data_IF_156493185335
#
_entry.id   IF_156493185335
#
_cell.length_a   1.000
_cell.length_b   1.000
_cell.length_c   1.000
_cell.angle_alpha   90.00
_cell.angle_beta   90.00
_cell.angle_gamma   90.00
#
_symmetry.space_group_name_H-M   'P 1'
#
loop_
_entity.id
_entity.type
_entity.pdbx_description
1 polymer ?
#
# COMPACT_ATOMS: atom_id res chain seq x y z
N UNK A 1 26.75 23.91 -2.61
CA UNK A 1 25.50 24.14 -3.50
C UNK A 1 24.50 23.55 -1.90
N UNK A 2 23.88 24.17 -1.93
CA UNK A 2 23.17 23.48 -0.41
C UNK A 2 21.84 23.56 -1.10
N UNK A 3 21.03 22.25 -0.89
CA UNK A 3 20.04 22.28 -1.83
C UNK A 3 18.26 23.13 -0.36
N UNK A 4 17.65 24.21 -0.84
CA UNK A 4 17.38 24.63 -0.03
C UNK A 4 15.71 24.20 -0.17
N UNK A 5 15.23 23.70 1.48
CA UNK A 5 14.24 22.70 1.17
C UNK A 5 13.00 23.50 0.52
N UNK A 6 12.37 23.15 -0.66
CA UNK A 6 11.27 23.29 -1.00
C UNK A 6 10.31 23.50 0.05
N UNK A 7 9.86 24.91 -0.01
CA UNK A 7 8.13 24.81 0.76
C UNK A 7 7.04 23.44 0.64
N UNK A 8 7.54 23.36 1.99
CA UNK A 8 7.13 21.57 2.27
C UNK A 8 5.16 21.70 1.89
N UNK A 9 5.38 20.82 0.17
CA UNK A 9 3.90 20.41 0.41
C UNK A 9 3.51 19.28 1.54
N UNK A 10 2.74 20.38 2.37
CA UNK A 10 2.30 19.56 4.29
C UNK A 10 1.92 18.01 4.42
N UNK A 11 3.01 17.35 4.30
CA UNK A 11 3.45 16.20 4.29
C UNK A 11 1.84 15.36 5.40
N UNK A 12 0.96 14.94 5.44
CA UNK A 12 -0.05 14.71 6.55
C UNK A 12 0.15 13.99 7.41
N UNK A 13 1.35 13.20 7.42
CA UNK A 13 2.54 12.12 8.25
C UNK A 13 3.14 13.62 9.00
N UNK A 14 3.77 14.18 8.70
CA UNK A 14 4.53 15.26 9.04
C UNK A 14 3.89 16.06 9.97
N UNK A 15 2.64 16.46 9.51
CA UNK A 15 1.51 17.43 10.66
C UNK A 15 1.13 16.24 11.49
N UNK A 16 0.86 15.25 11.60
CA UNK A 16 0.57 13.99 12.63
C UNK A 16 1.62 14.18 13.62
N UNK A 17 2.57 13.69 13.29
CA UNK A 17 3.87 13.73 13.93
C UNK A 17 3.80 15.05 14.73
N UNK A 18 4.10 15.99 14.26
CA UNK A 18 4.33 17.41 14.95
C UNK A 18 2.21 17.65 15.84
N UNK A 19 2.02 16.80 16.09
CA UNK A 19 0.67 16.73 16.83
C UNK A 19 0.21 15.77 17.64
N UNK A 20 1.44 14.98 17.73
CA UNK A 20 2.25 13.91 18.95
C UNK A 20 1.29 12.55 18.29
N UNK A 21 1.15 12.40 16.96
CA UNK A 21 0.17 11.22 16.87
C UNK A 21 1.32 10.07 16.20
N UNK A 22 1.54 8.89 16.96
CA UNK A 22 2.37 7.48 16.70
C UNK A 22 2.22 7.23 15.05
N UNK A 23 2.75 7.40 14.21
CA UNK A 23 2.83 7.22 12.74
C UNK A 23 2.40 5.10 12.40
N UNK A 24 3.60 4.48 13.30
CA UNK A 24 3.32 3.17 13.58
C UNK A 24 1.99 2.17 13.69
N UNK A 25 1.35 3.12 14.70
CA UNK A 25 0.28 3.02 15.23
C UNK A 25 -1.19 3.35 14.43
N UNK A 26 -1.14 4.30 12.88
CA UNK A 26 -1.74 4.22 12.28
C UNK A 26 -1.77 3.21 11.33
N UNK A 27 -3.05 2.43 11.37
CA UNK A 27 -3.22 1.13 10.36
C UNK A 27 -4.83 0.89 10.25
N UNK A 28 -5.35 0.17 8.91
CA UNK A 28 -6.70 -0.22 9.42
C UNK A 28 -6.31 -1.74 9.07
N UNK A 29 -7.66 -2.29 9.70
CA UNK A 29 -7.47 -3.91 9.37
C UNK A 29 -8.05 -4.31 8.02
N UNK A 30 -7.35 -5.56 8.06
CA UNK A 30 -7.17 -6.03 6.32
C UNK A 30 -8.83 -5.91 6.31
N UNK A 31 -9.73 -6.91 6.84
CA UNK A 31 -11.30 -7.04 7.12
C UNK A 31 -11.53 -5.77 6.58
N UNK A 32 -11.46 -4.81 7.11
CA UNK A 32 -12.14 -3.37 6.95
C UNK A 32 -11.92 -2.96 5.64
N UNK A 33 -10.08 -2.78 5.10
CA UNK A 33 -10.30 -2.73 3.67
C UNK A 33 -10.68 -3.47 2.82
N UNK A 34 -10.73 -4.72 2.79
CA UNK A 34 -11.45 -5.81 1.84
C UNK A 34 -13.05 -5.53 1.92
N UNK A 35 -13.45 -5.25 2.79
CA UNK A 35 -15.02 -4.95 3.13
C UNK A 35 -15.60 -3.80 2.40
N UNK A 36 -14.60 -2.82 2.01
CA UNK A 36 -14.49 -1.50 1.58
C UNK A 36 -14.67 -1.44 -0.09
N UNK A 37 -13.47 -2.43 -0.22
CA UNK A 37 -13.50 -3.06 -1.96
C UNK A 37 -14.72 -4.03 -1.99
N UNK A 38 -14.97 -4.54 -1.66
CA UNK A 38 -16.23 -5.78 -1.87
C UNK A 38 -16.56 -6.08 -3.22
N UNK A 39 -17.25 -4.83 -3.81
CA UNK A 39 -16.98 -4.73 -5.19
C UNK A 39 -16.47 -4.72 -5.74
N UNK A 40 -15.57 -4.84 -5.97
CA UNK A 40 -14.28 -4.58 -6.86
C UNK A 40 -13.43 -6.20 -6.88
N UNK A 41 -13.14 -6.61 -5.28
CA UNK A 41 -13.19 -7.90 -5.31
C UNK A 41 -14.08 -8.75 -5.76
N UNK A 42 -15.56 -8.65 -6.02
CA UNK A 42 -16.69 -9.41 -6.59
C UNK A 42 -16.34 -9.35 -8.20
N UNK A 43 -15.77 -8.86 -8.53
CA UNK A 43 -15.83 -8.16 -9.86
C UNK A 43 -14.58 -9.26 -10.39
N UNK A 44 -13.26 -8.79 -9.79
CA UNK A 44 -12.42 -9.58 -10.01
C UNK A 44 -11.82 -10.98 -9.97
N UNK A 45 -12.47 -11.45 -9.05
CA UNK A 45 -12.74 -13.11 -8.31
C UNK A 45 -13.85 -13.75 -9.01
N UNK A 46 -14.92 -13.14 -9.61
CA UNK A 46 -15.36 -13.49 -10.79
C UNK A 46 -14.99 -14.20 -12.13
N UNK A 47 -13.65 -13.39 -12.63
CA UNK A 47 -13.12 -13.55 -14.02
C UNK A 47 -12.43 -15.26 -13.48
N UNK A 48 -13.05 -15.71 -14.98
CA UNK A 48 -12.46 -16.70 -15.05
C UNK A 48 -10.88 -17.16 -14.81
N UNK A 49 -10.41 -18.35 -14.09
CA UNK A 49 -9.22 -18.73 -14.39
C UNK A 49 -8.48 -18.53 -16.05
N UNK A 50 -7.90 -17.71 -16.22
CA UNK A 50 -7.39 -17.78 -17.78
C UNK A 50 -5.50 -18.16 -17.75
N UNK A 51 -4.91 -18.72 -18.62
CA UNK A 51 -3.44 -19.28 -18.41
C UNK A 51 -2.77 -17.97 -18.30
N UNK A 52 -2.97 -16.94 -19.14
CA UNK A 52 -2.72 -15.15 -19.59
C UNK A 52 -2.92 -14.35 -18.36
N UNK A 53 -3.35 -14.94 -16.97
CA UNK A 53 -4.09 -13.79 -16.48
C UNK A 53 -3.76 -14.44 -15.13
N UNK A 54 -3.17 -13.61 -14.27
CA UNK A 54 -2.25 -13.71 -13.24
C UNK A 54 -3.25 -12.72 -11.81
N UNK A 55 -3.64 -13.57 -10.99
CA UNK A 55 -4.52 -12.40 -9.69
C UNK A 55 -3.11 -12.06 -8.86
N UNK A 56 -3.19 -10.71 -8.40
CA UNK A 56 -1.69 -10.47 -6.66
C UNK A 56 -2.82 -9.69 -6.23
N UNK A 57 -2.63 -9.89 -4.89
CA UNK A 57 -3.65 -9.76 -3.60
C UNK A 57 -2.61 -8.75 -2.87
N UNK A 58 -2.13 -7.66 -3.05
CA UNK A 58 -1.51 -6.64 -2.45
C UNK A 58 -1.36 -6.49 -0.69
N UNK A 59 -2.53 -6.87 -0.13
CA UNK A 59 -2.69 -6.71 1.13
C UNK A 59 -1.26 -8.12 1.76
N UNK A 60 -1.09 -8.94 1.02
CA UNK A 60 -0.15 -10.16 1.27
C UNK A 60 1.22 -9.38 1.63
N UNK A 61 1.59 -8.04 0.79
CA UNK A 61 2.57 -7.00 1.40
C UNK A 61 2.26 -6.01 2.09
N UNK A 62 1.40 -4.87 1.71
CA UNK A 62 0.85 -4.26 2.74
C UNK A 62 0.27 -4.83 4.35
N UNK A 63 0.00 -5.57 4.52
CA UNK A 63 -1.21 -5.93 5.62
C UNK A 63 -0.83 -7.10 6.91
N UNK A 64 0.23 -6.90 7.26
CA UNK A 64 1.16 -7.82 8.07
C UNK A 64 0.32 -8.05 9.21
N UNK A 65 -0.12 -9.28 9.84
CA UNK A 65 -0.39 -10.25 11.08
C UNK A 65 -2.17 -9.07 11.01
N UNK A 66 -2.89 -9.12 9.79
CA UNK A 66 -4.07 -8.95 9.29
C UNK A 66 -3.75 -7.36 9.79
N UNK A 67 -3.10 -6.43 9.41
CA UNK A 67 -3.15 -5.07 10.02
C UNK A 67 -2.55 -4.07 8.29
N UNK A 68 -3.18 -3.46 7.51
CA UNK A 68 -2.80 -2.45 6.67
C UNK A 68 -2.03 -1.72 7.22
N UNK A 69 -0.88 -1.47 7.69
CA UNK A 69 0.02 0.02 7.88
C UNK A 69 0.48 0.99 7.12
N UNK A 70 0.67 2.03 7.37
CA UNK A 70 1.05 3.49 6.82
C UNK A 70 2.72 3.59 6.73
N UNK A 71 3.09 2.86 7.60
CA UNK A 71 4.60 2.56 7.78
C UNK A 71 5.38 1.10 8.19
N UNK A 72 6.11 0.95 6.98
CA UNK A 72 7.28 -0.20 7.36
C UNK A 72 8.48 -0.08 7.15
N UNK A 73 9.57 -0.33 7.87
CA UNK A 73 10.88 -0.16 8.08
C UNK A 73 11.24 1.53 8.02
N UNK A 74 10.84 1.92 9.39
CA UNK A 74 10.83 3.55 9.19
C UNK A 74 10.33 4.42 7.95
N UNK A 75 9.63 3.67 7.01
CA UNK A 75 9.81 4.30 5.56
C UNK A 75 8.15 4.27 5.41
N UNK A 76 7.55 5.98 5.36
CA UNK A 76 5.85 5.83 4.74
C UNK A 76 5.72 5.14 3.39
N UNK A 77 4.37 4.45 3.85
CA UNK A 77 4.35 3.52 2.18
C UNK A 77 3.12 4.51 1.26
N UNK A 78 2.29 5.54 1.95
CA UNK A 78 1.52 6.11 1.45
C UNK A 78 1.53 7.19 1.27
N UNK A 79 1.13 8.00 0.13
CA UNK A 79 1.49 9.58 -0.36
C UNK A 79 -0.05 10.09 0.34
N UNK A 80 -1.21 9.25 -0.05
CA UNK A 80 -2.63 9.48 0.71
C UNK A 80 -3.25 8.70 1.29
N UNK A 81 -4.61 8.87 1.66
CA UNK A 81 -5.43 7.88 2.03
C UNK A 81 -5.50 6.47 1.12
N UNK A 82 -4.94 6.51 0.08
CA UNK A 82 -5.40 5.34 -1.73
C UNK A 82 -4.14 4.88 -1.70
N UNK A 83 -2.85 6.32 -2.49
CA UNK A 83 -1.75 5.80 -3.51
C UNK A 83 -0.50 5.47 -2.46
N UNK A 84 -0.09 4.78 -2.79
CA UNK A 84 1.18 4.18 -2.17
C UNK A 84 2.35 5.39 -2.88
N UNK A 85 3.18 5.37 -2.04
CA UNK A 85 4.43 6.11 -2.48
C UNK A 85 5.75 5.04 -2.79
N UNK A 86 6.86 5.34 -3.40
CA UNK A 86 7.51 5.14 -3.76
C UNK A 86 8.17 3.43 -2.67
N UNK A 87 8.31 4.15 -1.55
CA UNK A 87 9.18 3.08 -0.84
C UNK A 87 7.89 1.94 -0.44
N UNK A 88 6.21 2.50 -0.69
CA UNK A 88 5.05 1.42 -0.53
C UNK A 88 4.92 0.88 -2.00
N UNK A 89 5.10 1.36 -2.97
CA UNK A 89 5.19 0.60 -4.19
C UNK A 89 6.22 -0.60 -4.71
N UNK A 90 7.84 -0.29 -4.13
CA UNK A 90 8.86 -1.02 -4.19
C UNK A 90 8.48 -2.62 -3.03
N UNK A 91 7.35 -2.61 -1.90
CA UNK A 91 6.81 -3.86 -1.39
C UNK A 91 6.21 -4.50 -2.16
N UNK A 92 5.21 -4.11 -3.34
CA UNK A 92 4.74 -4.66 -3.92
C UNK A 92 5.52 -6.00 -5.46
N UNK A 93 6.95 -4.69 -5.42
CA UNK A 93 7.81 -5.12 -7.07
C UNK A 93 8.04 -6.79 -6.77
N UNK A 94 8.17 -7.47 -6.20
CA UNK A 94 8.60 -9.14 -5.74
C UNK A 94 7.42 -9.70 -6.05
N UNK A 95 6.54 -9.64 -6.08
CA UNK A 95 5.14 -10.33 -5.75
C UNK A 95 5.00 -9.80 -7.49
N UNK A 96 4.70 -8.68 -7.84
CA UNK A 96 4.60 -8.21 -9.66
C UNK A 96 5.31 -9.00 -10.55
N UNK A 97 6.83 -8.91 -10.12
CA UNK A 97 8.00 -9.70 -10.68
C UNK A 97 7.58 -10.86 -11.13
N UNK A 98 6.89 -11.52 -9.63
CA UNK A 98 6.70 -12.92 -9.66
C UNK A 98 5.23 -13.62 -11.10
N UNK A 99 4.61 -13.07 -10.78
CA UNK A 99 3.04 -13.14 -11.71
C UNK A 99 3.42 -12.77 -13.03
N UNK A 100 4.46 -12.05 -13.38
CA UNK A 100 4.48 -11.46 -14.26
C UNK A 100 5.27 -12.59 -15.23
N UNK A 101 5.89 -13.41 -14.77
CA UNK A 101 6.79 -14.63 -14.93
C UNK A 101 6.29 -15.98 -15.46
N UNK A 102 4.83 -15.90 -14.35
CA UNK A 102 4.17 -16.85 -14.21
C UNK A 102 2.76 -16.75 -15.48
N UNK A 103 2.42 -15.42 -16.05
CA UNK A 103 1.34 -15.30 -17.12
C UNK A 103 2.18 -15.16 -18.54
N UNK A 104 3.36 -15.02 -18.81
CA UNK A 104 4.65 -15.25 -19.80
C UNK A 104 4.87 -16.58 -20.27
#
# INVERSE_FOLDING_TARGET
MVCAPSPARFSKAARLVAQGHDLPGFNVSERVSRERQRIAFGVLDRLAQHPRLVRVYPAQALCPQERCVVMMGGKLLFFDSHHLDIPGSETLVPMLARALRQGA
#
